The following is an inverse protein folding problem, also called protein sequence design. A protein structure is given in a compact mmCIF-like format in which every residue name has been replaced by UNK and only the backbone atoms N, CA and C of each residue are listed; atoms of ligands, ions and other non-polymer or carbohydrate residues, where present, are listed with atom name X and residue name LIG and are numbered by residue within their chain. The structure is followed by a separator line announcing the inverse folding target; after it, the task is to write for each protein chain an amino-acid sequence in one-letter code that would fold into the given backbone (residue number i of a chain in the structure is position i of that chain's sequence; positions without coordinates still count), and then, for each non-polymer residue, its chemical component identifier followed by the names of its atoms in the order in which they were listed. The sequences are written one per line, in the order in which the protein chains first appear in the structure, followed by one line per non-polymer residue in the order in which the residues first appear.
data_IF_894535326481
#
_entry.id   IF_894535326481
#
_cell.length_a   1.000
_cell.length_b   1.000
_cell.length_c   1.000
_cell.angle_alpha   90.00
_cell.angle_beta   90.00
_cell.angle_gamma   90.00
#
_symmetry.space_group_name_H-M   'P 1'
#
loop_
_entity.id
_entity.type
_entity.pdbx_description
1 polymer ?
#
# COMPACT_ATOMS: atom_id res chain seq x y z
N UNK A 1 30.70 -23.38 -3.12
CA UNK A 1 29.43 -23.75 -3.44
C UNK A 1 27.63 -23.34 -3.59
N UNK A 2 27.41 -23.75 -2.56
CA UNK A 2 26.03 -23.64 -2.77
C UNK A 2 25.45 -22.03 -2.38
N UNK A 3 26.31 -21.32 -1.67
CA UNK A 3 25.97 -19.82 -1.59
C UNK A 3 25.94 -19.10 -2.55
N UNK A 4 27.12 -19.63 -4.09
CA UNK A 4 26.98 -18.85 -5.27
C UNK A 4 25.90 -19.37 -6.68
N UNK A 5 25.39 -19.94 -5.78
CA UNK A 5 24.10 -20.60 -6.61
C UNK A 5 22.65 -19.91 -6.53
N UNK A 6 22.85 -19.56 -5.17
CA UNK A 6 21.64 -18.89 -4.82
C UNK A 6 22.01 -17.42 -4.47
N UNK A 7 22.73 -16.72 -4.91
CA UNK A 7 23.10 -15.33 -5.43
C UNK A 7 23.93 -14.49 -3.79
N UNK A 8 23.97 -14.92 -2.72
CA UNK A 8 24.32 -14.54 -1.77
C UNK A 8 25.80 -14.32 -1.48
N UNK A 9 26.10 -13.22 -0.74
CA UNK A 9 27.47 -12.49 -0.70
C UNK A 9 28.28 -13.85 0.04
N UNK A 10 29.66 -13.95 0.03
CA UNK A 10 31.19 -14.79 0.35
C UNK A 10 30.66 -14.83 1.72
N UNK A 11 30.68 -13.58 2.26
CA UNK A 11 30.45 -13.25 3.74
C UNK A 11 29.37 -13.52 4.60
N UNK A 12 28.06 -13.84 3.59
CA UNK A 12 26.51 -13.98 4.21
C UNK A 12 26.68 -15.43 5.04
N UNK A 13 26.02 -15.37 6.44
CA UNK A 13 26.30 -16.08 7.69
C UNK A 13 25.80 -17.42 7.06
N UNK A 14 26.29 -18.55 7.18
CA UNK A 14 25.86 -20.03 7.00
C UNK A 14 24.93 -20.67 7.51
N UNK A 15 24.19 -20.03 8.48
CA UNK A 15 23.18 -20.12 9.51
C UNK A 15 22.19 -19.57 8.81
N UNK A 16 22.11 -18.49 7.69
CA UNK A 16 20.91 -18.14 6.87
C UNK A 16 20.21 -19.12 5.70
N UNK A 17 20.78 -20.11 5.85
CA UNK A 17 20.38 -21.71 4.96
C UNK A 17 19.85 -22.42 6.33
N UNK A 18 20.03 -22.24 7.53
CA UNK A 18 19.84 -23.52 8.32
C UNK A 18 18.05 -23.56 8.74
N UNK A 19 17.65 -24.54 9.01
CA UNK A 19 16.36 -24.53 8.64
C UNK A 19 15.60 -25.08 10.32
N UNK A 20 14.90 -23.76 10.89
CA UNK A 20 14.24 -24.20 11.98
C UNK A 20 12.48 -24.33 11.68
N UNK A 21 11.76 -25.77 12.30
CA UNK A 21 10.98 -25.65 12.15
C UNK A 21 9.53 -24.56 11.99
N UNK A 22 9.90 -23.51 12.43
CA UNK A 22 8.98 -21.99 12.59
C UNK A 22 9.72 -20.54 11.36
N UNK A 23 10.86 -21.46 10.69
CA UNK A 23 11.37 -20.44 9.61
C UNK A 23 11.97 -21.45 8.37
N UNK A 24 11.31 -21.17 7.02
CA UNK A 24 12.01 -21.98 6.28
C UNK A 24 13.61 -21.78 5.22
N UNK A 25 14.11 -20.78 6.45
CA UNK A 25 15.52 -19.69 5.53
C UNK A 25 14.67 -18.46 4.87
N UNK A 26 15.92 -17.33 4.63
CA UNK A 26 15.26 -16.68 4.08
C UNK A 26 14.05 -15.66 4.02
N UNK A 27 13.64 -15.31 5.67
CA UNK A 27 11.94 -14.85 5.63
C UNK A 27 11.41 -15.28 4.82
N UNK A 28 11.22 -16.76 4.60
CA UNK A 28 9.89 -17.43 4.14
C UNK A 28 9.20 -17.99 4.91
N UNK A 29 8.12 -17.51 5.14
CA UNK A 29 7.15 -17.83 5.90
C UNK A 29 6.04 -19.02 5.72
N UNK A 30 5.63 -19.03 4.62
CA UNK A 30 5.33 -19.87 3.38
C UNK A 30 5.81 -20.65 2.60
N UNK A 31 5.65 -22.51 2.46
CA UNK A 31 6.10 -23.14 1.28
C UNK A 31 5.55 -22.47 0.29
N UNK A 32 4.61 -22.34 0.10
CA UNK A 32 3.66 -22.31 -1.03
C UNK A 32 4.20 -20.33 -1.68
N UNK A 33 4.58 -20.26 -1.02
CA UNK A 33 5.42 -18.30 -2.25
C UNK A 33 6.60 -19.08 -1.99
N UNK A 34 7.93 -19.94 -1.86
CA UNK A 34 8.37 -20.16 -1.99
C UNK A 34 8.44 -21.31 -3.52
N UNK A 35 7.46 -22.17 -3.26
CA UNK A 35 7.48 -22.95 -4.88
C UNK A 35 6.58 -21.56 -5.49
N UNK A 36 5.83 -21.53 -5.66
CA UNK A 36 5.80 -19.98 -7.23
C UNK A 36 6.68 -19.50 -7.22
N UNK A 37 7.82 -18.89 -6.27
CA UNK A 37 9.42 -18.17 -6.94
C UNK A 37 9.95 -19.13 -7.49
N UNK A 38 10.42 -20.65 -6.99
CA UNK A 38 11.22 -21.71 -7.49
C UNK A 38 10.40 -22.34 -8.90
N UNK A 39 9.14 -22.16 -9.25
CA UNK A 39 8.42 -22.61 -10.03
C UNK A 39 8.93 -21.79 -11.49
N UNK A 40 9.04 -20.34 -11.03
CA UNK A 40 9.53 -19.07 -11.75
C UNK A 40 10.79 -19.18 -12.21
N UNK A 41 11.94 -19.55 -11.35
CA UNK A 41 12.81 -19.84 -11.49
C UNK A 41 13.37 -20.92 -12.45
N UNK A 42 13.16 -22.52 -12.12
CA UNK A 42 12.65 -23.68 -12.97
C UNK A 42 12.40 -22.79 -14.48
N UNK A 43 11.22 -22.16 -14.57
CA UNK A 43 10.96 -21.61 -16.09
C UNK A 43 12.05 -20.97 -16.53
N UNK A 44 12.50 -20.34 -16.05
CA UNK A 44 13.70 -19.39 -16.48
C UNK A 44 14.47 -19.95 -16.88
N UNK A 45 15.28 -21.42 -16.02
CA UNK A 45 16.26 -21.25 -16.71
C UNK A 45 15.76 -22.45 -17.97
N UNK A 46 14.67 -23.62 -17.81
CA UNK A 46 14.03 -23.77 -18.70
C UNK A 46 13.99 -23.33 -20.11
N UNK A 47 14.18 -22.34 -20.10
CA UNK A 47 13.58 -21.04 -21.50
C UNK A 47 14.37 -20.85 -21.74
N UNK A 48 16.02 -20.94 -20.94
CA UNK A 48 16.97 -19.98 -21.63
C UNK A 48 18.30 -20.86 -21.39
N UNK A 49 18.05 -22.00 -21.17
CA UNK A 49 19.68 -22.90 -21.44
C UNK A 49 19.71 -23.34 -22.38
N UNK A 50 20.62 -23.83 -22.72
CA UNK A 50 21.28 -24.28 -24.37
C UNK A 50 21.41 -25.59 -24.18
N UNK A 51 21.19 -26.30 -22.82
CA UNK A 51 21.39 -27.89 -22.67
C UNK A 51 20.06 -28.33 -23.16
N UNK A 52 19.87 -29.36 -23.67
CA UNK A 52 19.31 -30.29 -24.24
C UNK A 52 18.56 -31.13 -23.44
N UNK A 53 19.09 -31.42 -22.46
CA UNK A 53 18.42 -32.17 -21.00
C UNK A 53 17.19 -31.36 -20.35
N UNK A 54 17.73 -30.10 -20.36
CA UNK A 54 17.37 -28.92 -19.21
C UNK A 54 15.95 -28.64 -20.37
N UNK A 55 15.73 -28.34 -21.61
CA UNK A 55 15.17 -27.97 -22.24
C UNK A 55 13.40 -28.87 -22.82
N UNK A 56 14.09 -30.29 -22.72
CA UNK A 56 13.22 -30.94 -22.71
C UNK A 56 12.04 -31.33 -21.65
N UNK A 57 12.40 -30.61 -20.43
CA UNK A 57 11.10 -30.82 -18.91
C UNK A 57 9.52 -30.25 -19.88
N UNK A 58 8.46 -30.95 -18.75
CA UNK A 58 7.49 -30.34 -19.35
C UNK A 58 7.00 -29.06 -18.82
N UNK A 59 6.43 -27.94 -19.63
CA UNK A 59 5.92 -26.85 -18.75
C UNK A 59 4.87 -26.56 -18.43
N UNK A 60 4.67 -26.00 -17.10
CA UNK A 60 3.47 -25.95 -16.72
C UNK A 60 2.05 -24.71 -17.18
N UNK A 61 1.05 -25.07 -16.88
CA UNK A 61 -0.24 -24.92 -17.09
C UNK A 61 -0.49 -23.37 -17.58
N UNK A 62 -0.35 -23.27 -16.04
CA UNK A 62 -0.96 -21.60 -15.44
C UNK A 62 0.60 -20.66 -15.85
N UNK A 63 1.35 -21.42 -16.64
CA UNK A 63 2.55 -20.08 -16.59
C UNK A 63 2.45 -19.23 -17.79
N UNK A 64 1.69 -18.53 -18.78
CA UNK A 64 1.60 -17.37 -19.61
C UNK A 64 1.08 -16.21 -18.35
N UNK A 65 0.60 -16.02 -17.68
CA UNK A 65 -0.12 -15.47 -16.55
C UNK A 65 1.29 -14.77 -15.92
N UNK A 66 2.32 -15.64 -15.38
CA UNK A 66 2.91 -15.66 -14.51
C UNK A 66 4.45 -15.51 -15.07
N UNK A 67 4.43 -15.39 -16.25
CA UNK A 67 5.32 -15.14 -17.25
C UNK A 67 5.51 -13.51 -18.19
N UNK A 68 4.27 -13.24 -17.92
CA UNK A 68 3.70 -11.48 -18.73
C UNK A 68 3.64 -11.15 -17.19
N UNK A 69 3.90 -11.74 -15.84
CA UNK A 69 4.17 -11.21 -14.71
C UNK A 69 5.71 -10.52 -14.30
N UNK A 70 6.18 -12.05 -14.72
CA UNK A 70 7.83 -11.64 -14.65
C UNK A 70 8.78 -10.46 -16.07
N UNK A 71 8.01 -10.83 -17.03
CA UNK A 71 8.54 -10.18 -17.92
C UNK A 71 8.40 -8.57 -18.10
N UNK A 72 7.10 -8.07 -17.54
CA UNK A 72 6.65 -7.08 -16.33
C UNK A 72 7.46 -6.56 -15.81
N UNK A 73 7.73 -7.15 -14.57
CA UNK A 73 8.84 -7.10 -13.54
C UNK A 73 10.37 -6.75 -14.21
N UNK A 74 10.88 -7.65 -14.77
CA UNK A 74 12.17 -7.27 -16.01
C UNK A 74 12.06 -5.71 -16.83
N UNK A 75 10.80 -5.69 -17.67
CA UNK A 75 11.08 -4.66 -18.28
C UNK A 75 10.94 -3.17 -17.23
N UNK A 76 9.90 -3.40 -16.49
CA UNK A 76 9.74 -2.19 -15.28
C UNK A 76 10.89 -1.67 -14.57
N UNK A 77 11.82 -2.81 -13.96
CA UNK A 77 13.01 -2.84 -13.34
C UNK A 77 14.10 -2.04 -14.46
N UNK A 78 14.41 -2.84 -15.56
CA UNK A 78 15.30 -2.12 -16.95
C UNK A 78 14.82 -0.84 -17.02
N UNK A 79 13.57 -0.09 -16.48
CA UNK A 79 13.20 1.25 -16.86
C UNK A 79 13.60 2.12 -15.76
N UNK A 80 13.31 1.58 -14.40
CA UNK A 80 13.85 2.15 -13.53
C UNK A 80 15.50 2.71 -13.31
N UNK A 81 16.13 1.67 -13.34
CA UNK A 81 17.62 1.52 -13.42
C UNK A 81 18.69 2.88 -14.26
N UNK A 82 17.31 3.25 -15.35
CA UNK A 82 17.77 3.83 -16.40
C UNK A 82 17.31 5.43 -16.10
N UNK A 83 18.52 6.29 -15.59
CA UNK A 83 18.54 7.53 -15.51
C UNK A 83 18.26 8.50 -16.22
N UNK A 84 17.05 8.20 -17.36
CA UNK A 84 16.26 9.24 -17.94
C UNK A 84 15.45 10.16 -17.35
N UNK A 85 15.79 11.48 -18.33
CA UNK A 85 15.82 12.90 -18.03
C UNK A 85 14.17 13.11 -17.65
N UNK A 86 13.46 14.10 -17.01
CA UNK A 86 12.46 13.71 -17.03
C UNK A 86 11.44 15.09 -17.84
N UNK A 87 10.15 14.80 -18.39
CA UNK A 87 9.07 15.71 -18.80
C UNK A 87 8.59 16.42 -17.98
N UNK A 88 8.41 18.33 -18.28
CA UNK A 88 7.86 18.81 -16.83
C UNK A 88 6.54 18.56 -16.10
N UNK A 89 6.91 19.18 -14.70
CA UNK A 89 6.09 19.10 -13.56
C UNK A 89 4.57 18.50 -13.31
N UNK A 90 3.74 19.68 -14.44
CA UNK A 90 2.69 19.79 -13.98
C UNK A 90 1.69 18.59 -14.73
N UNK A 91 2.06 18.07 -16.21
CA UNK A 91 1.60 17.09 -16.82
C UNK A 91 1.43 15.25 -16.04
N UNK A 92 2.75 15.57 -15.27
CA UNK A 92 3.04 14.45 -14.44
C UNK A 92 2.76 14.29 -12.89
N UNK A 93 1.95 15.44 -12.20
CA UNK A 93 1.06 15.09 -10.82
C UNK A 93 0.04 14.58 -11.38
N UNK A 94 -1.01 14.98 -12.51
CA UNK A 94 -1.94 14.28 -13.11
C UNK A 94 -2.55 13.35 -13.71
N UNK A 95 -1.17 12.87 -14.17
CA UNK A 95 -1.33 11.28 -14.83
C UNK A 95 -0.87 10.06 -13.87
N UNK A 96 0.15 10.63 -12.84
CA UNK A 96 0.35 9.61 -11.11
C UNK A 96 -0.67 10.04 -10.31
N UNK A 97 -1.63 10.85 -10.61
CA UNK A 97 -2.72 10.99 -9.46
C UNK A 97 -3.87 10.10 -9.73
N UNK A 98 -4.40 10.14 -11.46
CA UNK A 98 -5.15 9.01 -11.93
C UNK A 98 -4.83 7.72 -12.05
N UNK A 99 -3.24 7.15 -12.35
CA UNK A 99 -3.04 5.82 -11.67
C UNK A 99 -3.18 5.34 -10.42
N UNK A 100 -3.01 5.98 -9.43
CA UNK A 100 -3.29 5.64 -8.02
C UNK A 100 -4.24 5.96 -7.32
N UNK A 101 -5.59 6.66 -8.06
CA UNK A 101 -6.56 6.91 -7.32
C UNK A 101 -7.36 5.89 -7.07
N UNK A 102 -7.35 4.37 -7.29
CA UNK A 102 -7.79 3.25 -6.78
C UNK A 102 -7.42 2.66 -5.69
N UNK A 103 -6.38 3.28 -5.08
CA UNK A 103 -5.34 2.61 -3.91
C UNK A 103 -6.42 3.84 -3.26
N UNK A 104 -6.15 5.04 -3.47
CA UNK A 104 -7.16 6.22 -2.28
C UNK A 104 -8.06 5.43 -2.28
N UNK A 105 -9.20 5.25 -3.16
CA UNK A 105 -10.72 4.71 -3.05
C UNK A 105 -10.59 3.68 -2.18
N UNK A 106 -9.60 2.69 -2.34
CA UNK A 106 -9.61 1.44 -1.37
C UNK A 106 -9.51 1.57 -0.13
N UNK A 107 -8.28 2.83 0.37
CA UNK A 107 -8.35 3.13 1.87
C UNK A 107 -9.81 3.83 2.30
N UNK A 108 -10.30 4.70 1.33
CA UNK A 108 -11.35 5.51 1.67
C UNK A 108 -12.64 4.71 2.31
N UNK A 109 -12.60 3.57 1.46
CA UNK A 109 -13.55 2.14 1.33
C UNK A 109 -12.88 2.18 2.90
N UNK A 110 -11.62 1.73 3.84
CA UNK A 110 -11.54 0.91 4.63
C UNK A 110 -12.16 1.86 5.70
N UNK A 111 -11.96 3.27 5.52
CA UNK A 111 -12.00 4.34 6.52
C UNK A 111 -13.47 4.76 6.50
N UNK A 112 -14.36 4.29 5.73
CA UNK A 112 -15.71 4.77 5.68
C UNK A 112 -16.35 3.33 6.51
N UNK A 113 -15.93 1.98 6.02
CA UNK A 113 -15.97 1.07 7.64
C UNK A 113 -15.99 1.23 8.57
N UNK A 114 -14.57 1.40 8.71
CA UNK A 114 -14.30 2.07 10.66
C UNK A 114 -15.39 2.85 10.87
N UNK A 115 -16.05 4.10 10.13
CA UNK A 115 -16.59 4.94 10.79
C UNK A 115 -18.39 4.50 10.96
N UNK A 116 -18.87 3.68 10.18
CA UNK A 116 -20.00 3.40 9.81
C UNK A 116 -19.95 1.99 11.26
N UNK A 117 -18.78 1.09 12.12
CA UNK A 117 -19.26 0.50 12.81
C UNK A 117 -18.80 1.53 14.34
N UNK A 118 -17.91 2.35 14.12
CA UNK A 118 -17.96 3.27 15.43
C UNK A 118 -19.30 4.24 15.71
N UNK A 119 -20.24 4.47 14.49
CA UNK A 119 -21.53 4.99 14.35
C UNK A 119 -22.36 3.94 15.26
N UNK A 120 -22.53 2.94 14.67
CA UNK A 120 -23.61 1.36 14.74
C UNK A 120 -22.87 1.26 16.45
N UNK A 121 -21.41 1.21 16.79
CA UNK A 121 -21.16 1.00 18.31
C UNK A 121 -21.88 2.04 19.27
N UNK A 122 -22.35 3.39 18.75
CA UNK A 122 -23.09 4.02 19.74
C UNK A 122 -24.69 4.08 19.66
N UNK A 123 -25.32 3.03 19.03
CA UNK A 123 -26.63 3.03 18.64
C UNK A 123 -27.05 1.74 19.62
N UNK A 124 -25.86 0.64 19.63
CA UNK A 124 -26.16 -1.02 20.18
C UNK A 124 -25.26 -0.45 21.61
N UNK A 125 -25.13 0.61 22.24
CA UNK A 125 -25.10 1.30 23.53
C UNK A 125 -25.95 0.77 24.10
N UNK A 126 -26.96 -0.24 24.02
CA UNK A 126 -27.47 -0.71 25.62
C UNK A 126 -26.30 -1.43 26.17
N UNK A 127 -26.23 -1.37 27.32
CA UNK A 127 -25.26 -1.99 28.52
C UNK A 127 -26.10 -3.30 28.18
N UNK A 128 -25.74 -4.31 28.33
CA UNK A 128 -25.86 -5.47 28.18
C UNK A 128 -25.09 -6.21 29.37
N UNK A 129 -25.51 -5.96 30.58
CA UNK A 129 -24.81 -6.61 31.14
C UNK A 129 -24.64 -8.34 31.10
N UNK A 130 -23.99 -8.99 30.56
CA UNK A 130 -24.12 -10.76 30.87
C UNK A 130 -23.96 -11.43 32.09
N UNK A 131 -24.98 -11.44 32.99
CA UNK A 131 -24.65 -12.37 33.69
C UNK A 131 -24.47 -13.56 33.66
N UNK A 132 -23.55 -14.27 34.06
CA UNK A 132 -22.96 -15.59 34.36
C UNK A 132 -23.55 -16.69 35.22
N UNK A 133 -23.86 -17.71 34.94
CA UNK A 133 -24.35 -18.52 35.82
C UNK A 133 -23.32 -18.65 37.19
N UNK A 134 -23.75 -18.92 38.50
CA UNK A 134 -22.87 -18.92 39.51
C UNK A 134 -22.28 -20.87 38.91
N UNK A 135 -21.13 -20.63 39.59
CA UNK A 135 -20.05 -21.96 39.40
C UNK A 135 -19.53 -21.79 37.92
N UNK A 136 -19.54 -21.11 36.65
CA UNK A 136 -19.84 -20.75 35.55
C UNK A 136 -18.43 -19.99 35.51
N UNK A 137 -16.73 -20.12 34.94
CA UNK A 137 -16.16 -19.16 34.12
C UNK A 137 -16.62 -18.07 33.31
N UNK A 138 -16.69 -16.80 33.58
CA UNK A 138 -17.28 -15.97 32.31
C UNK A 138 -15.87 -16.39 31.36
N UNK A 139 -16.30 -16.29 30.20
CA UNK A 139 -15.52 -17.13 29.15
C UNK A 139 -14.96 -15.08 29.00
N UNK A 140 -13.47 -15.13 28.56
CA UNK A 140 -13.11 -13.66 28.43
C UNK A 140 -13.29 -13.26 27.12
N UNK A 141 -14.21 -12.14 27.42
CA UNK A 141 -14.86 -11.34 26.04
C UNK A 141 -13.72 -10.97 25.20
N UNK A 142 -13.86 -11.03 23.80
CA UNK A 142 -12.42 -10.74 23.32
C UNK A 142 -12.71 -9.36 22.76
N UNK A 143 -11.67 -8.66 23.84
CA UNK A 143 -11.71 -7.34 24.02
C UNK A 143 -11.69 -6.47 22.54
N UNK A 144 -12.74 -5.98 22.32
CA UNK A 144 -12.97 -4.86 21.23
C UNK A 144 -11.27 -4.03 20.84
N UNK A 145 -11.08 -4.69 19.61
CA UNK A 145 -9.84 -4.19 19.31
C UNK A 145 -9.92 -2.30 19.41
N UNK A 146 -8.78 -2.01 20.12
CA UNK A 146 -8.68 -0.03 19.61
C UNK A 146 -8.90 0.38 18.65
N UNK A 147 -9.48 1.54 18.83
CA UNK A 147 -9.72 2.38 17.56
C UNK A 147 -9.51 3.81 17.35
N UNK A 148 -8.53 4.43 16.61
CA UNK A 148 -8.84 6.12 16.65
C UNK A 148 -10.17 7.19 16.32
N UNK A 149 -10.85 5.95 15.34
CA UNK A 149 -12.20 6.58 15.44
C UNK A 149 -13.30 6.05 16.21
N UNK A 150 -13.22 6.49 17.61
CA UNK A 150 -13.56 6.44 18.66
C UNK A 150 -15.69 6.88 18.14
N UNK A 151 -16.22 5.69 19.26
CA UNK A 151 -17.88 6.40 18.95
C UNK A 151 -18.17 7.88 19.06
N UNK A 152 -18.50 7.69 17.92
CA UNK A 152 -19.29 9.63 17.84
C UNK A 152 -19.98 9.87 16.43
N UNK A 153 -20.96 10.24 16.48
CA UNK A 153 -22.26 10.41 15.43
C UNK A 153 -21.46 11.21 14.51
N UNK A 154 -20.38 12.50 14.55
CA UNK A 154 -20.59 13.28 14.21
C UNK A 154 -19.40 13.36 12.99
N UNK A 155 -18.16 12.23 12.34
CA UNK A 155 -17.65 11.45 11.78
C UNK A 155 -18.00 12.05 10.38
N UNK A 156 -17.40 13.14 10.11
CA UNK A 156 -17.13 13.27 8.45
C UNK A 156 -15.74 12.86 8.05
N UNK A 157 -15.80 12.40 6.63
CA UNK A 157 -14.99 12.25 5.89
C UNK A 157 -14.87 13.54 4.67
N UNK A 158 -13.50 14.01 4.28
CA UNK A 158 -13.56 14.48 3.14
C UNK A 158 -12.01 14.13 2.23
N UNK A 159 -12.73 14.73 1.21
CA UNK A 159 -11.43 13.66 -0.20
C UNK A 159 -12.04 14.29 -1.38
N UNK A 160 -11.22 14.82 -2.04
CA UNK A 160 -10.82 14.93 -3.64
C UNK A 160 -11.83 14.24 -3.98
N UNK A 161 -12.59 14.90 -5.22
CA UNK A 161 -13.70 14.12 -6.10
C UNK A 161 -12.64 14.80 -7.74
N UNK A 162 -13.63 13.99 -8.74
CA UNK A 162 -12.91 14.22 -10.12
C UNK A 162 -14.01 15.93 -10.50
N UNK A 163 -14.75 15.97 -9.72
CA UNK A 163 -15.28 17.37 -9.89
C UNK A 163 -15.10 18.20 -8.64
N UNK A 164 -15.07 17.96 -7.46
CA UNK A 164 -14.78 19.10 -6.51
C UNK A 164 -13.30 18.59 -5.80
N UNK A 165 -12.68 19.35 -5.48
CA UNK A 165 -11.60 19.54 -4.56
C UNK A 165 -12.50 20.41 -3.02
N UNK A 166 -12.04 19.67 -2.10
CA UNK A 166 -12.79 20.07 -0.29
C UNK A 166 -11.90 21.01 -0.06
N UNK A 167 -12.24 21.68 0.50
CA UNK A 167 -11.79 22.83 1.35
C UNK A 167 -12.19 23.06 3.19
N UNK A 168 -10.89 22.38 4.05
CA UNK A 168 -11.02 22.15 5.27
C UNK A 168 -12.48 23.45 6.03
N UNK A 169 -13.30 23.12 7.18
CA UNK A 169 -13.76 24.11 6.93
C UNK A 169 -13.04 24.61 7.98
N UNK A 170 -13.59 26.10 7.91
CA UNK A 170 -12.69 27.04 8.70
C UNK A 170 -12.80 27.25 10.19
N UNK A 171 -14.45 26.78 10.76
CA UNK A 171 -14.35 26.58 11.99
C UNK A 171 -13.44 25.00 12.95
N UNK A 172 -12.52 24.84 11.63
CA UNK A 172 -11.65 23.47 11.97
C UNK A 172 -10.29 24.39 12.08
N UNK A 173 -10.20 24.59 10.74
CA UNK A 173 -8.80 25.54 10.14
C UNK A 173 -8.84 26.01 8.97
N UNK A 174 -8.65 27.01 9.34
CA UNK A 174 -8.67 28.40 7.72
C UNK A 174 -7.11 27.98 7.14
N UNK A 175 -6.83 26.53 6.28
CA UNK A 175 -5.75 26.11 5.77
C UNK A 175 -6.21 25.61 4.16
N UNK A 176 -5.45 25.88 3.60
CA UNK A 176 -5.20 25.44 1.68
C UNK A 176 -4.86 24.29 1.54
N UNK A 177 -4.13 23.87 2.85
CA UNK A 177 -3.33 22.29 3.00
C UNK A 177 -4.56 21.77 2.84
N UNK A 178 -4.05 19.91 1.85
CA UNK A 178 -4.93 19.08 1.42
C UNK A 178 -4.30 17.57 1.76
N UNK A 179 -4.94 17.05 2.68
CA UNK A 179 -4.32 15.98 2.69
C UNK A 179 -4.94 14.58 1.94
N UNK A 180 -5.14 14.14 1.74
CA UNK A 180 -5.25 13.18 0.48
C UNK A 180 -6.95 12.62 1.05
N UNK A 181 -7.26 12.20 2.35
CA UNK A 181 -8.12 12.12 3.17
C UNK A 181 -7.92 13.10 4.76
N UNK A 182 -8.78 13.42 4.85
CA UNK A 182 -9.26 14.25 5.99
C UNK A 182 -10.36 14.21 6.90
N UNK A 183 -10.28 13.79 8.13
CA UNK A 183 -11.57 12.79 9.20
C UNK A 183 -11.36 14.33 10.24
N UNK A 184 -12.84 14.57 10.31
CA UNK A 184 -12.84 15.50 11.45
C UNK A 184 -14.36 14.69 12.48
N UNK A 185 -13.89 15.02 13.48
CA UNK A 185 -15.14 14.93 14.62
C UNK A 185 -15.31 16.22 15.01
N UNK A 186 -16.30 17.30 15.31
CA UNK A 186 -16.08 18.30 16.33
C UNK A 186 -16.84 18.08 17.86
N UNK A 187 -17.96 16.99 17.73
CA UNK A 187 -18.27 16.53 19.24
C UNK A 187 -16.93 16.05 19.90
N UNK A 188 -15.57 15.29 19.09
CA UNK A 188 -14.40 14.69 19.85
C UNK A 188 -13.45 15.58 19.95
N UNK A 189 -13.13 16.56 19.25
CA UNK A 189 -12.23 17.44 19.24
C UNK A 189 -11.27 17.17 18.58
N UNK A 190 -11.28 15.91 17.63
CA UNK A 190 -10.74 14.71 16.43
C UNK A 190 -10.70 15.58 15.03
N UNK A 191 -9.12 15.26 14.47
CA UNK A 191 -8.88 15.42 13.05
C UNK A 191 -7.83 14.13 13.08
N UNK A 192 -7.92 13.42 11.50
CA UNK A 192 -7.07 12.54 11.35
C UNK A 192 -6.41 12.71 9.81
N UNK A 193 -5.17 12.99 9.68
CA UNK A 193 -5.08 13.36 8.21
C UNK A 193 -4.06 11.86 7.09
N UNK A 194 -4.77 11.91 6.31
CA UNK A 194 -4.07 10.59 5.59
C UNK A 194 -3.56 11.03 4.34
N UNK A 195 -2.53 10.78 4.48
CA UNK A 195 -1.53 11.07 3.11
C UNK A 195 -0.84 9.91 2.49
N UNK A 196 -1.13 9.55 1.16
CA UNK A 196 -0.46 8.50 0.37
C UNK A 196 0.51 8.84 -0.39
N UNK A 197 1.46 8.04 -0.41
CA UNK A 197 2.41 7.90 -1.43
C UNK A 197 2.47 6.58 -1.94
N UNK A 198 2.84 6.57 -3.09
CA UNK A 198 3.24 5.42 -3.59
C UNK A 198 4.66 5.70 -4.18
N UNK A 199 5.67 5.56 -3.53
CA UNK A 199 7.26 5.26 -4.11
C UNK A 199 7.90 4.32 -4.92
N UNK A 200 8.91 4.54 -4.83
CA UNK A 200 10.13 2.73 -4.84
C UNK A 200 10.35 2.33 -3.82
N UNK A 201 10.47 1.03 -3.71
CA UNK A 201 10.55 0.68 -1.63
C UNK A 201 11.38 1.10 -1.37
N UNK A 202 12.72 1.58 -1.62
CA UNK A 202 13.98 2.03 -1.22
C UNK A 202 13.99 3.56 -0.97
N UNK A 203 13.04 4.24 -1.05
CA UNK A 203 12.48 5.53 -0.98
C UNK A 203 11.40 5.82 -0.13
N UNK A 204 10.69 4.88 0.54
CA UNK A 204 9.71 4.56 1.49
C UNK A 204 10.28 5.89 2.88
N UNK A 205 11.26 5.52 3.40
CA UNK A 205 12.05 6.28 4.71
C UNK A 205 11.65 7.77 4.27
N UNK A 206 12.51 8.22 3.27
CA UNK A 206 12.72 9.60 2.62
C UNK A 206 11.44 10.09 2.13
N UNK A 207 10.80 9.09 1.29
CA UNK A 207 9.69 9.96 1.27
C UNK A 207 8.35 10.26 2.05
N UNK A 208 8.36 9.48 3.40
CA UNK A 208 7.80 9.91 4.74
C UNK A 208 8.20 10.80 5.36
N UNK A 209 9.36 11.02 5.61
CA UNK A 209 9.73 12.17 6.24
C UNK A 209 9.44 13.51 5.55
N UNK A 210 9.17 13.46 4.65
CA UNK A 210 9.13 14.56 3.38
C UNK A 210 7.42 14.60 3.48
N UNK A 211 6.56 14.04 4.01
CA UNK A 211 5.18 13.80 4.01
C UNK A 211 5.04 14.32 5.27
N UNK A 212 5.78 14.11 6.55
CA UNK A 212 5.05 14.09 7.59
C UNK A 212 5.29 15.63 7.81
N UNK A 213 6.97 16.15 7.47
CA UNK A 213 7.09 17.33 7.38
C UNK A 213 6.68 18.90 6.97
N UNK A 214 5.70 18.18 5.79
CA UNK A 214 4.80 18.30 5.35
C UNK A 214 3.35 19.28 5.82
N UNK A 215 3.27 18.65 6.67
CA UNK A 215 1.81 18.77 7.08
C UNK A 215 2.25 19.20 8.61
N UNK A 216 3.24 19.82 9.24
CA UNK A 216 3.79 20.22 10.26
C UNK A 216 3.19 21.08 11.01
N UNK A 217 2.88 22.47 10.04
CA UNK A 217 2.35 23.73 10.33
C UNK A 217 0.67 23.36 10.25
N UNK A 218 0.14 22.78 9.28
CA UNK A 218 -1.49 22.59 9.72
C UNK A 218 -1.56 21.41 10.63
N UNK A 219 -0.91 20.96 11.29
CA UNK A 219 -1.03 19.88 12.75
C UNK A 219 -0.51 20.55 13.72
N UNK A 220 0.22 22.01 13.86
CA UNK A 220 0.12 22.60 15.00
C UNK A 220 -1.04 23.62 14.94
N UNK A 221 -1.27 23.99 13.38
CA UNK A 221 -2.60 25.02 13.72
C UNK A 221 -4.06 24.17 14.69
N UNK A 222 -4.06 23.19 14.31
CA UNK A 222 -5.34 22.48 14.52
C UNK A 222 -5.27 22.15 15.76
N UNK A 223 -4.02 21.77 16.26
CA UNK A 223 -3.61 21.49 17.87
C UNK A 223 -3.92 22.73 18.85
N UNK A 224 -3.58 23.91 18.07
CA UNK A 224 -3.63 25.16 18.29
C UNK A 224 -5.49 25.32 18.33
N UNK A 225 -5.78 25.39 17.95
CA UNK A 225 -7.69 25.08 17.61
C UNK A 225 -8.22 23.88 18.64
N UNK A 226 -7.11 23.48 19.43
CA UNK A 226 -7.63 22.46 20.56
C UNK A 226 -8.12 20.85 19.90
N UNK A 227 -8.02 20.86 18.45
CA UNK A 227 -8.27 19.37 18.28
C UNK A 227 -6.96 18.27 18.94
N UNK A 228 -7.35 16.92 18.57
CA UNK A 228 -6.51 15.81 18.76
C UNK A 228 -6.41 15.28 17.56
N UNK A 229 -5.14 15.36 17.33
CA UNK A 229 -4.30 15.11 15.35
C UNK A 229 -3.39 14.01 15.48
N UNK A 230 -4.43 13.04 14.62
CA UNK A 230 -3.75 11.88 13.84
C UNK A 230 -3.19 12.08 12.47
N UNK A 231 -2.09 12.27 12.34
CA UNK A 231 -1.46 11.94 10.84
C UNK A 231 -0.40 10.79 10.59
N UNK A 232 -1.59 10.13 9.24
CA UNK A 232 -0.84 9.19 8.72
C UNK A 232 -0.51 9.33 7.47
N UNK A 233 1.11 9.50 7.13
CA UNK A 233 1.45 9.16 6.23
C UNK A 233 1.85 7.64 5.85
N UNK A 234 1.65 7.18 4.62
CA UNK A 234 0.96 5.82 4.79
C UNK A 234 1.80 5.79 3.10
N UNK A 235 2.32 4.62 3.27
CA UNK A 235 3.34 4.42 1.79
C UNK A 235 2.79 2.96 1.30
N UNK A 236 2.76 2.68 0.09
CA UNK A 236 2.93 1.53 -0.49
C UNK A 236 3.74 1.99 -1.85
N UNK A 237 4.73 0.67 -1.93
CA UNK A 237 5.73 0.71 -2.85
C UNK A 237 4.64 -0.08 -4.46
N UNK A 238 5.58 0.69 -5.33
CA UNK A 238 5.16 0.70 -6.89
C UNK A 238 4.96 -0.94 -7.33
N UNK A 239 6.00 -1.93 -6.43
CA UNK A 239 5.86 -3.57 -6.39
C UNK A 239 4.77 -3.76 -6.00
N UNK A 240 3.65 -3.34 -5.21
CA UNK A 240 2.66 -3.44 -4.40
C UNK A 240 3.26 -3.78 -3.05
N UNK A 241 4.32 -3.36 -2.32
CA UNK A 241 4.75 -3.89 -1.55
C UNK A 241 3.96 -3.05 -0.31
N UNK A 242 3.32 -3.46 0.56
CA UNK A 242 2.87 -2.25 1.35
C UNK A 242 3.97 -2.08 3.01
N UNK A 243 4.12 -0.94 3.37
CA UNK A 243 4.37 -0.65 4.00
C UNK A 243 3.93 -0.45 5.45
N UNK A 244 4.82 -0.77 6.59
CA UNK A 244 4.07 -0.46 7.94
C UNK A 244 3.39 0.61 8.49
N UNK A 245 3.24 1.49 7.93
CA UNK A 245 2.79 2.86 8.31
C UNK A 245 1.03 2.19 7.77
N UNK A 246 0.90 1.69 6.40
CA UNK A 246 -0.35 1.34 6.11
C UNK A 246 -0.64 0.48 7.04
N UNK A 247 -0.31 -0.55 7.06
CA UNK A 247 -0.51 -1.41 8.05
C UNK A 247 -0.76 -0.91 9.49
N UNK A 248 -0.72 0.28 10.10
CA UNK A 248 -0.78 0.65 11.65
C UNK A 248 -2.07 1.35 11.50
N UNK A 249 -2.04 2.35 9.90
CA UNK A 249 -3.39 2.69 9.72
C UNK A 249 -4.39 2.11 9.51
N UNK A 250 -4.29 0.96 8.92
CA UNK A 250 -5.68 -0.03 9.15
C UNK A 250 -5.83 -0.91 10.59
N UNK A 251 -4.86 -1.04 10.96
CA UNK A 251 -5.12 -1.41 12.86
C UNK A 251 -5.70 -0.69 13.85
N UNK A 252 -5.04 0.92 13.68
CA UNK A 252 -5.51 2.07 14.28
C UNK A 252 -6.77 2.43 13.46
N UNK A 253 -7.82 1.67 12.69
CA UNK A 253 -8.91 1.85 11.84
C UNK A 253 -9.58 0.70 13.17
N UNK A 254 -9.34 0.16 14.15
CA UNK A 254 -10.47 -0.73 14.55
C UNK A 254 -10.51 -1.88 14.13
N UNK A 255 -10.09 -2.52 12.71
CA UNK A 255 -10.89 -3.36 12.04
C UNK A 255 -10.13 -4.35 12.01
N UNK A 256 -10.70 -5.88 12.06
CA UNK A 256 -10.28 -6.70 12.22
C UNK A 256 -9.14 -7.36 11.67
N UNK A 257 -8.28 -8.43 12.05
CA UNK A 257 -7.15 -8.78 11.28
C UNK A 257 -7.28 -9.35 9.70
N UNK A 258 -8.51 -10.09 9.72
CA UNK A 258 -8.86 -10.51 8.31
C UNK A 258 -9.26 -9.06 7.72
N UNK A 259 -9.96 -8.01 7.58
CA UNK A 259 -10.13 -6.82 6.81
C UNK A 259 -9.24 -6.33 6.88
N UNK A 260 -7.82 -6.14 7.66
CA UNK A 260 -6.69 -5.74 7.20
C UNK A 260 -5.92 -6.26 6.39
N UNK A 261 -5.81 -7.85 6.47
CA UNK A 261 -5.40 -8.61 5.40
C UNK A 261 -5.85 -8.21 3.80
N UNK A 262 -7.34 -8.17 4.04
CA UNK A 262 -8.30 -7.94 2.96
C UNK A 262 -7.96 -6.25 2.25
N UNK A 263 -8.19 -5.87 2.75
CA UNK A 263 -7.40 -4.28 2.55
C UNK A 263 -6.03 -4.12 1.61
N UNK A 264 -5.02 -4.81 2.82
CA UNK A 264 -3.83 -4.53 2.12
C UNK A 264 -3.66 -5.53 0.48
N UNK A 265 -4.13 -6.33 0.43
CA UNK A 265 -3.84 -7.31 -0.73
C UNK A 265 -4.41 -6.06 -1.80
N UNK A 266 -5.82 -6.00 -1.32
CA UNK A 266 -6.52 -4.75 -2.70
C UNK A 266 -5.85 -3.85 -2.81
N UNK A 267 -4.93 -2.67 -1.51
CA UNK A 267 -4.12 -1.87 -1.97
C UNK A 267 -3.19 -2.13 -2.52
N UNK A 268 -2.25 -3.57 -2.71
CA UNK A 268 -1.07 -3.86 -3.00
C UNK A 268 -1.35 -3.78 -4.67
N UNK A 269 -2.58 -4.78 -5.05
CA UNK A 269 -3.27 -5.36 -6.28
C UNK A 269 -2.94 -3.70 -7.03
N UNK A 270 -3.85 -2.67 -6.39
CA UNK A 270 -3.91 -1.56 -6.88
C UNK A 270 -2.66 -0.14 -7.16
N UNK A 271 -2.31 -0.62 -6.13
CA UNK A 271 -0.57 -0.08 -6.58
C UNK A 271 0.13 -0.74 -7.86
N UNK A 272 0.30 -1.83 -7.77
CA UNK A 272 0.80 -2.80 -8.59
C UNK A 272 0.31 -2.13 -10.18
N UNK A 273 -1.04 -2.74 -10.13
CA UNK A 273 -1.57 -1.51 -11.72
C UNK A 273 -1.37 -0.43 -11.68
N UNK A 274 -1.28 0.37 -10.87
CA UNK A 274 -1.10 1.90 -10.89
C UNK A 274 0.32 2.21 -11.49
N UNK A 275 1.45 1.34 -10.82
CA UNK A 275 2.43 1.59 -11.64
C UNK A 275 2.84 0.73 -13.14
N UNK A 276 1.96 0.02 -13.07
CA UNK A 276 1.90 -0.65 -14.61
C UNK A 276 1.08 0.65 -16.19
N UNK A 277 0.13 0.71 -15.24
CA UNK A 277 -0.47 2.55 -16.12
C UNK A 277 1.02 3.19 -15.97
N UNK A 278 1.27 3.41 -15.37
CA UNK A 278 2.39 4.35 -15.58
C UNK A 278 3.42 4.34 -16.74
N UNK A 279 4.10 3.12 -16.43
CA UNK A 279 4.78 2.51 -17.22
C UNK A 279 5.12 2.55 -18.69
N UNK A 280 3.52 1.65 -18.95
CA UNK A 280 2.97 1.82 -20.25
C UNK A 280 2.78 2.80 -20.84
N UNK A 281 2.21 4.19 -20.06
CA UNK A 281 1.94 5.87 -20.40
C UNK A 281 3.12 6.27 -21.25
N UNK A 282 4.71 5.90 -20.45
CA UNK A 282 5.80 6.28 -20.80
C UNK A 282 6.08 5.67 -21.88
N UNK A 283 5.96 4.42 -21.99
CA UNK A 283 6.22 3.83 -23.76
C UNK A 283 5.32 4.74 -25.19
N UNK A 284 4.22 5.06 -24.79
CA UNK A 284 3.29 6.05 -25.69
C UNK A 284 3.99 7.12 -26.10
N UNK A 285 4.25 7.88 -25.15
CA UNK A 285 4.42 8.78 -24.71
C UNK A 285 5.64 9.22 -25.78
N UNK A 286 6.77 8.14 -25.88
CA UNK A 286 7.78 7.94 -26.72
C UNK A 286 7.98 7.75 -28.14
N UNK A 287 6.70 6.49 -28.71
CA UNK A 287 6.36 6.81 -29.73
C UNK A 287 5.66 8.00 -30.49
N UNK A 288 5.33 8.83 -30.00
CA UNK A 288 4.57 10.15 -30.37
C UNK A 288 5.41 10.94 -30.80
N UNK A 289 7.27 11.21 -30.48
CA UNK A 289 8.21 11.72 -30.61
C UNK A 289 8.90 11.55 -31.95
N UNK A 290 9.03 10.69 -33.17
CA UNK A 290 9.36 10.16 -33.43
C UNK A 290 8.77 10.46 -35.43
N UNK A 291 7.14 11.22 -35.71
CA UNK A 291 6.98 11.61 -36.10
C UNK A 291 7.05 13.18 -36.35
N UNK A 292 8.27 13.52 -36.78
CA UNK A 292 7.90 15.22 -37.34
C UNK A 292 9.98 15.03 -37.96
N UNK A 293 9.57 15.54 -38.96
CA UNK A 293 11.11 15.92 -40.44
C UNK A 293 11.56 14.56 -40.93
N UNK A 294 10.65 14.00 -41.79
CA UNK A 294 11.16 14.20 -42.83
C UNK A 294 10.13 14.55 -44.40
N UNK A 295 9.89 15.21 -44.80
CA UNK A 295 9.36 16.09 -46.01
C UNK A 295 10.48 17.20 -46.85
N UNK A 296 11.93 16.80 -47.18
CA UNK A 296 12.25 17.43 -48.11
C UNK A 296 11.83 17.71 -49.44
N UNK A 297 11.34 18.70 -50.05
CA UNK A 297 11.03 19.42 -51.34
C UNK A 297 10.81 18.79 -52.77
#
# INVERSE_FOLDING_TARGET
MLKLWLGLALTADSSALFRGSNSFGMSLKRPSELYKHLRVSKRYILGKSHDDIVTSLPKDEDAPELESRLQFHKQFMIGAQSNRAGLGSNRKVRIKLKSFIRVLEVIREAVSLSVARAQKAITTNERSVGFVREGTRATKLNVKPYSILKAASDWTIMMDTYEKQYKIPEDICASASRPYIFLFSRILKRVVLIELTVPWETNIPKDHTIKVNKYYELTNELTRNRFVVDLYAVEVGARGITAKSLYNLLKDLGLSRTHNNAFLERISKAALVGSFQIWLGRERSLDSGGERITRVS
#
